data_IF_032285993244
#
_entry.id   IF_032285993244
#
_cell.length_a   1.000
_cell.length_b   1.000
_cell.length_c   1.000
_cell.angle_alpha   90.00
_cell.angle_beta   90.00
_cell.angle_gamma   90.00
#
_symmetry.space_group_name_H-M   'P 1'
#
loop_
_entity.id
_entity.type
_entity.pdbx_description
1 polymer ?
#
# COMPACT_ATOMS: atom_id res chain seq x y z
N UNK A 1 4.00 -15.99 -14.43
CA UNK A 1 4.86 -16.29 -13.52
C UNK A 1 5.44 -17.79 -14.55
N UNK A 2 6.58 -17.29 -14.82
CA UNK A 2 7.06 -18.52 -15.65
C UNK A 2 7.88 -19.53 -14.45
N UNK A 3 7.45 -20.59 -14.42
CA UNK A 3 7.54 -21.40 -13.61
C UNK A 3 9.13 -22.20 -13.29
N UNK A 4 9.61 -21.59 -14.72
CA UNK A 4 11.01 -21.91 -14.80
C UNK A 4 12.03 -21.14 -13.91
N UNK A 5 11.57 -20.32 -12.87
CA UNK A 5 12.37 -18.99 -12.24
C UNK A 5 12.35 -19.70 -10.79
N UNK A 6 11.44 -20.73 -10.56
CA UNK A 6 11.05 -20.97 -8.62
C UNK A 6 12.09 -21.35 -8.35
N UNK A 7 12.68 -21.13 -7.15
CA UNK A 7 13.73 -21.66 -6.23
C UNK A 7 13.15 -22.25 -4.92
N UNK A 8 13.39 -23.43 -5.04
CA UNK A 8 13.32 -24.57 -3.94
C UNK A 8 14.18 -24.41 -2.87
N UNK A 9 14.41 -24.88 -1.81
CA UNK A 9 14.93 -25.20 -0.89
C UNK A 9 15.51 -26.59 -1.16
N UNK A 10 16.77 -26.63 -0.86
CA UNK A 10 17.59 -27.68 -0.42
C UNK A 10 17.63 -28.41 0.73
N UNK A 11 16.93 -29.36 1.02
CA UNK A 11 16.98 -30.07 2.17
C UNK A 11 17.76 -31.23 2.27
N UNK A 12 18.20 -31.51 3.59
CA UNK A 12 19.20 -32.34 3.46
C UNK A 12 18.86 -33.79 3.78
N UNK A 13 17.39 -34.24 3.06
CA UNK A 13 17.36 -35.58 2.88
C UNK A 13 17.34 -35.46 0.76
N UNK A 14 16.65 -34.34 0.38
CA UNK A 14 16.63 -34.31 -0.90
C UNK A 14 18.31 -34.37 -1.12
N UNK A 15 18.80 -33.54 -0.86
CA UNK A 15 20.34 -34.35 -1.26
C UNK A 15 20.93 -35.56 -1.31
N UNK A 16 20.68 -36.24 0.01
CA UNK A 16 20.83 -37.44 -0.15
C UNK A 16 20.49 -38.41 -1.16
N UNK A 17 18.76 -37.85 -1.31
CA UNK A 17 18.19 -38.32 -2.85
C UNK A 17 18.96 -38.31 -3.61
N UNK A 18 19.42 -37.14 -4.31
CA UNK A 18 19.95 -36.80 -5.35
C UNK A 18 21.19 -37.09 -5.90
N UNK A 19 22.30 -37.40 -4.83
CA UNK A 19 23.56 -38.07 -4.99
C UNK A 19 23.49 -39.59 -5.70
N UNK A 20 22.84 -40.56 -5.42
CA UNK A 20 23.05 -41.35 -6.48
C UNK A 20 22.78 -41.44 -7.61
N UNK A 21 21.73 -39.78 -8.12
CA UNK A 21 21.20 -39.75 -9.34
C UNK A 21 22.01 -39.58 -10.24
N UNK A 22 23.03 -39.15 -9.57
CA UNK A 22 23.97 -37.89 -11.04
C UNK A 22 24.89 -39.00 -11.45
N UNK A 23 25.14 -40.08 -11.41
CA UNK A 23 25.91 -41.24 -12.46
C UNK A 23 24.66 -41.85 -13.35
N UNK A 24 23.29 -42.04 -13.13
CA UNK A 24 22.36 -42.14 -13.69
C UNK A 24 21.52 -41.67 -14.76
N UNK A 25 21.82 -40.51 -14.86
CA UNK A 25 20.84 -39.29 -15.37
C UNK A 25 21.72 -39.11 -17.02
N UNK A 26 21.61 -38.63 -18.03
CA UNK A 26 22.55 -38.68 -18.85
C UNK A 26 23.11 -37.12 -18.88
N UNK A 27 23.86 -37.10 -19.87
CA UNK A 27 25.39 -36.45 -19.42
C UNK A 27 24.84 -34.94 -19.14
N UNK A 28 23.57 -34.32 -19.77
CA UNK A 28 23.44 -32.74 -19.94
C UNK A 28 22.84 -32.69 -18.79
N UNK A 29 21.75 -33.66 -18.01
CA UNK A 29 21.00 -33.46 -16.86
C UNK A 29 21.94 -33.74 -15.84
N UNK A 30 22.91 -34.49 -16.06
CA UNK A 30 23.81 -34.26 -14.65
C UNK A 30 24.74 -33.52 -14.54
N UNK A 31 25.18 -32.81 -15.46
CA UNK A 31 25.85 -31.52 -15.41
C UNK A 31 25.08 -30.39 -14.24
N UNK A 32 24.01 -29.90 -14.60
CA UNK A 32 23.12 -29.24 -14.17
C UNK A 32 23.14 -29.88 -12.47
N UNK A 33 22.94 -31.00 -11.92
CA UNK A 33 22.56 -31.38 -10.93
C UNK A 33 23.93 -31.51 -10.30
N UNK A 34 25.32 -31.47 -10.53
CA UNK A 34 26.57 -31.62 -10.01
C UNK A 34 26.51 -30.09 -9.28
N UNK A 35 26.35 -28.90 -9.61
CA UNK A 35 26.32 -28.18 -9.56
C UNK A 35 25.82 -27.62 -8.03
N UNK A 36 24.48 -28.50 -7.96
CA UNK A 36 23.85 -28.26 -6.81
C UNK A 36 24.44 -29.25 -5.64
N UNK A 37 25.05 -30.27 -5.71
CA UNK A 37 25.51 -31.30 -5.11
C UNK A 37 27.03 -30.96 -4.50
N UNK A 38 27.50 -30.08 -5.47
CA UNK A 38 29.30 -30.06 -4.45
C UNK A 38 29.20 -29.50 -3.29
N UNK A 39 29.87 -29.74 -2.86
CA UNK A 39 30.37 -29.51 -1.10
C UNK A 39 31.05 -27.62 -1.27
N UNK A 40 30.58 -26.60 -0.65
CA UNK A 40 29.58 -27.11 0.19
C UNK A 40 28.29 -26.64 -0.79
N UNK A 41 27.12 -27.36 -0.08
CA UNK A 41 26.19 -27.68 -0.85
C UNK A 41 24.89 -26.10 -0.95
N UNK A 42 24.44 -25.73 -1.88
CA UNK A 42 23.18 -24.79 -2.30
C UNK A 42 22.49 -24.79 -1.49
N UNK A 43 21.67 -24.05 -0.53
CA UNK A 43 20.41 -24.09 0.64
C UNK A 43 19.62 -23.66 -0.44
N UNK A 44 19.50 -23.25 -1.94
CA UNK A 44 18.38 -23.78 -2.68
C UNK A 44 18.80 -24.45 -4.07
N UNK A 45 18.12 -24.77 -4.90
CA UNK A 45 17.49 -25.85 -6.10
C UNK A 45 16.58 -25.09 -7.10
N UNK A 46 16.84 -24.55 -8.44
CA UNK A 46 15.64 -24.35 -9.24
C UNK A 46 15.10 -25.72 -9.93
N UNK A 47 13.59 -25.38 -9.44
CA UNK A 47 12.75 -26.07 -9.17
C UNK A 47 12.62 -27.23 -10.74
N UNK A 48 12.91 -26.19 -11.80
CA UNK A 48 13.31 -26.69 -13.26
C UNK A 48 14.09 -28.17 -13.36
N UNK A 49 15.17 -28.19 -12.95
CA UNK A 49 16.12 -29.06 -12.84
C UNK A 49 15.27 -30.64 -11.73
N UNK A 50 14.59 -30.24 -10.82
CA UNK A 50 13.95 -31.36 -10.26
C UNK A 50 12.46 -31.91 -10.73
N UNK A 51 12.48 -30.63 -12.05
CA UNK A 51 10.91 -31.56 -12.85
C UNK A 51 11.92 -31.91 -14.23
N UNK A 52 12.64 -31.40 -14.19
CA UNK A 52 13.63 -32.36 -15.17
C UNK A 52 13.63 -33.86 -15.36
N UNK A 53 14.31 -33.93 -13.48
CA UNK A 53 14.44 -35.13 -12.90
C UNK A 53 13.34 -36.04 -12.81
N UNK A 54 12.15 -35.22 -12.90
CA UNK A 54 10.69 -36.03 -12.42
C UNK A 54 10.19 -36.64 -13.88
N UNK A 55 10.41 -35.94 -14.58
CA UNK A 55 9.83 -35.79 -16.02
C UNK A 55 10.97 -37.22 -16.74
N UNK A 56 12.36 -36.57 -16.34
CA UNK A 56 13.17 -38.41 -16.68
C UNK A 56 12.87 -39.72 -16.13
N UNK A 57 12.79 -39.92 -14.88
CA UNK A 57 12.28 -40.87 -13.72
C UNK A 57 10.90 -41.29 -14.42
N UNK A 58 10.08 -41.08 -15.24
CA UNK A 58 8.96 -41.35 -15.46
C UNK A 58 8.85 -42.36 -16.98
N UNK A 59 9.53 -41.70 -17.70
CA UNK A 59 10.10 -42.79 -18.80
C UNK A 59 11.14 -44.25 -18.49
N UNK A 60 10.24 -45.11 -19.31
CA UNK A 60 11.30 -46.69 -19.53
C UNK A 60 12.39 -46.79 -19.49
N UNK A 61 13.63 -45.75 -20.45
CA UNK A 61 14.68 -45.66 -19.93
C UNK A 61 15.36 -45.65 -18.64
N UNK A 62 14.84 -43.97 -17.98
CA UNK A 62 14.65 -43.74 -16.68
C UNK A 62 14.61 -45.00 -15.55
N UNK A 63 12.94 -45.30 -15.51
CA UNK A 63 12.86 -46.71 -14.90
C UNK A 63 13.68 -47.60 -15.22
N UNK A 64 14.04 -48.07 -16.30
CA UNK A 64 14.90 -49.31 -15.99
C UNK A 64 16.32 -48.97 -15.26
N UNK A 65 17.00 -47.56 -15.49
CA UNK A 65 18.39 -47.24 -14.84
C UNK A 65 18.00 -47.39 -13.33
N UNK A 66 16.97 -46.76 -13.08
CA UNK A 66 16.37 -46.64 -11.52
C UNK A 66 16.44 -48.24 -10.67
N UNK A 67 15.35 -49.17 -11.96
CA UNK A 67 15.56 -50.19 -10.84
C UNK A 67 17.04 -51.23 -10.89
N UNK A 68 18.13 -50.96 -12.29
CA UNK A 68 18.92 -51.81 -12.26
C UNK A 68 19.83 -51.69 -11.01
N UNK A 69 19.44 -50.09 -10.59
CA UNK A 69 20.36 -49.76 -9.33
C UNK A 69 19.67 -49.55 -7.66
N UNK A 70 18.94 -50.99 -8.01
CA UNK A 70 18.08 -50.94 -6.59
C UNK A 70 17.22 -49.82 -6.38
N UNK A 71 16.99 -48.79 -7.24
CA UNK A 71 16.20 -47.25 -6.34
C UNK A 71 14.56 -47.51 -7.25
N UNK A 72 13.58 -47.18 -6.48
CA UNK A 72 12.43 -47.14 -6.28
C UNK A 72 11.56 -45.79 -7.66
N UNK A 73 11.87 -46.23 -8.53
CA UNK A 73 11.30 -44.77 -9.55
C UNK A 73 9.99 -44.37 -8.86
N UNK A 74 9.36 -44.65 -8.03
CA UNK A 74 8.00 -44.39 -7.54
C UNK A 74 8.19 -42.47 -6.58
N UNK A 75 9.94 -42.92 -6.12
CA UNK A 75 10.40 -42.11 -5.34
C UNK A 75 10.61 -40.78 -5.89
N UNK A 76 10.88 -41.12 -6.73
CA UNK A 76 11.68 -40.02 -8.08
C UNK A 76 10.55 -39.01 -8.75
N UNK A 77 9.49 -39.88 -9.25
CA UNK A 77 8.25 -39.08 -9.82
C UNK A 77 7.65 -38.29 -9.06
N UNK A 78 7.50 -37.68 -7.75
CA UNK A 78 7.45 -36.86 -7.44
C UNK A 78 7.97 -35.88 -6.57
N UNK A 79 9.61 -35.93 -6.76
CA UNK A 79 10.51 -35.08 -5.89
C UNK A 79 10.40 -33.72 -6.02
N UNK A 80 9.77 -33.72 -7.04
CA UNK A 80 9.31 -31.94 -7.09
C UNK A 80 8.27 -31.16 -5.96
N UNK A 81 7.76 -32.20 -5.60
CA UNK A 81 6.45 -31.85 -4.61
C UNK A 81 7.06 -32.02 -2.98
N UNK A 82 7.73 -33.15 -3.15
CA UNK A 82 8.73 -33.18 -1.91
C UNK A 82 9.75 -32.19 -1.80
N UNK A 83 9.86 -31.68 -2.35
CA UNK A 83 11.29 -30.68 -2.57
C UNK A 83 10.85 -29.67 -1.06
N UNK A 84 9.96 -29.71 -0.27
CA UNK A 84 9.59 -28.74 1.15
C UNK A 84 8.55 -27.48 0.39
N UNK A 85 8.30 -27.60 1.40
CA UNK A 85 6.93 -26.26 1.08
C UNK A 85 7.12 -24.81 1.20
N UNK A 86 8.44 -24.49 1.22
CA UNK A 86 8.81 -22.91 0.98
C UNK A 86 9.04 -23.11 -0.43
N UNK A 87 8.33 -22.25 -1.58
CA UNK A 87 8.64 -21.79 -2.56
C UNK A 87 8.99 -20.01 -2.72
N UNK A 88 10.93 -19.94 -2.88
CA UNK A 88 11.08 -18.71 -3.32
C UNK A 88 11.33 -18.34 -1.40
N UNK A 89 12.25 -18.95 -0.97
CA UNK A 89 12.74 -18.72 0.33
C UNK A 89 13.06 -17.26 0.80
N UNK A 90 13.64 -16.61 -0.82
CA UNK A 90 14.54 -15.28 -0.99
C UNK A 90 13.14 -14.38 -1.01
N UNK A 91 11.46 -14.72 -1.24
CA UNK A 91 10.85 -13.41 -1.55
C UNK A 91 10.26 -12.70 -0.55
N UNK A 92 10.69 -11.33 -0.81
CA UNK A 92 9.79 -10.66 0.08
C UNK A 92 8.88 -10.25 -0.20
N UNK A 93 7.77 -10.87 0.80
CA UNK A 93 6.82 -10.03 0.92
C UNK A 93 6.52 -8.94 0.64
N UNK A 94 6.11 -8.42 -0.06
CA UNK A 94 6.04 -6.36 0.03
C UNK A 94 5.67 -5.98 0.90
N UNK A 95 5.91 -4.87 1.56
CA UNK A 95 4.76 -3.87 2.73
C UNK A 95 3.73 -3.86 2.33
N UNK A 96 3.42 -4.64 3.68
CA UNK A 96 1.74 -5.07 3.90
C UNK A 96 1.06 -3.04 4.58
N UNK A 97 0.27 -2.84 3.06
CA UNK A 97 -0.50 -1.77 4.00
C UNK A 97 -1.85 -2.10 4.13
N UNK A 98 -2.30 -1.64 5.52
CA UNK A 98 -3.38 -1.82 5.85
C UNK A 98 -4.56 -1.32 4.91
N UNK A 99 -5.90 -1.73 4.56
CA UNK A 99 -6.88 -0.83 4.07
C UNK A 99 -7.00 0.75 5.11
N UNK A 100 -7.35 1.45 4.52
CA UNK A 100 -7.34 2.60 5.23
C UNK A 100 -8.99 2.83 6.27
N UNK A 101 -8.68 3.13 7.24
CA UNK A 101 -9.85 2.86 8.16
C UNK A 101 -11.27 3.86 7.72
N UNK A 102 -12.33 3.64 8.33
CA UNK A 102 -13.62 4.29 6.92
C UNK A 102 -13.95 5.86 7.73
N UNK A 103 -13.05 6.19 8.73
CA UNK A 103 -13.10 7.87 8.80
C UNK A 103 -11.83 8.36 8.23
N UNK A 104 -11.22 7.64 7.47
CA UNK A 104 -10.09 8.47 6.76
C UNK A 104 -10.83 8.53 5.10
N UNK A 105 -11.33 7.41 4.74
CA UNK A 105 -12.21 7.04 3.70
C UNK A 105 -12.95 8.40 3.91
N UNK A 106 -14.09 8.52 4.53
CA UNK A 106 -14.70 10.04 4.65
C UNK A 106 -14.32 11.16 4.80
N UNK A 107 -13.02 11.17 5.32
CA UNK A 107 -12.27 12.67 5.61
C UNK A 107 -12.00 12.82 4.33
N UNK A 108 -11.13 12.05 2.98
CA UNK A 108 -11.03 11.84 2.08
C UNK A 108 -11.76 12.27 0.79
N UNK A 109 -13.49 11.75 1.08
CA UNK A 109 -14.51 12.17 0.50
C UNK A 109 -14.51 13.47 0.39
N UNK A 110 -14.35 14.14 2.02
CA UNK A 110 -15.24 15.76 1.92
C UNK A 110 -14.51 16.67 1.56
N UNK A 111 -12.55 15.91 1.34
CA UNK A 111 -11.61 16.84 0.58
C UNK A 111 -12.05 17.17 -0.85
N UNK A 112 -12.26 15.82 -1.14
CA UNK A 112 -12.90 15.71 -3.02
C UNK A 112 -13.89 16.34 -2.75
N UNK A 113 -15.06 16.66 -2.50
CA UNK A 113 -16.44 17.47 -2.21
C UNK A 113 -15.98 18.89 -2.60
N UNK A 114 -15.00 19.06 -1.63
CA UNK A 114 -14.12 20.87 -1.42
C UNK A 114 -13.71 21.45 -3.03
N UNK A 115 -12.53 20.31 -2.92
CA UNK A 115 -12.07 20.62 -3.97
C UNK A 115 -12.84 20.75 -5.48
N UNK A 116 -14.05 20.06 -5.46
CA UNK A 116 -15.00 19.55 -6.81
C UNK A 116 -16.14 21.23 -6.89
N UNK A 117 -16.67 21.70 -6.05
CA UNK A 117 -17.15 23.25 -5.36
C UNK A 117 -16.16 23.78 -5.99
N UNK A 118 -14.81 24.38 -4.94
CA UNK A 118 -13.84 24.93 -5.62
C UNK A 118 -13.89 25.04 -7.64
N UNK A 119 -13.15 24.22 -7.87
CA UNK A 119 -13.58 24.30 -9.51
C UNK A 119 -14.79 24.58 -10.25
N UNK A 120 -15.74 23.97 -9.66
CA UNK A 120 -17.03 24.33 -10.36
C UNK A 120 -16.99 25.79 -9.86
N UNK A 121 -16.93 26.61 -8.76
CA UNK A 121 -17.11 28.04 -8.64
C UNK A 121 -15.89 28.91 -9.48
N UNK A 122 -14.95 28.55 -9.89
CA UNK A 122 -13.78 28.60 -10.29
C UNK A 122 -14.18 28.94 -11.78
N UNK A 123 -14.91 27.76 -12.69
CA UNK A 123 -15.36 27.85 -13.80
C UNK A 123 -16.44 28.55 -14.27
N UNK A 124 -17.28 28.96 -12.99
CA UNK A 124 -18.57 30.05 -13.37
C UNK A 124 -18.39 31.15 -12.83
N UNK A 125 -16.96 31.11 -11.67
CA UNK A 125 -16.48 32.95 -12.33
C UNK A 125 -15.92 33.35 -13.59
N UNK A 126 -14.87 32.77 -14.49
CA UNK A 126 -14.23 32.49 -15.49
C UNK A 126 -15.43 32.97 -16.47
N UNK A 127 -16.41 31.72 -16.66
CA UNK A 127 -16.96 31.99 -17.61
C UNK A 127 -18.37 32.98 -17.35
N UNK A 128 -19.01 33.28 -16.20
CA UNK A 128 -19.48 34.59 -16.43
C UNK A 128 -18.96 35.98 -16.12
N UNK A 129 -17.90 35.71 -16.07
CA UNK A 129 -17.35 37.27 -16.40
C UNK A 129 -16.84 37.39 -17.68
N UNK A 130 -16.33 36.24 -18.33
CA UNK A 130 -16.19 36.22 -20.01
C UNK A 130 -17.41 36.37 -20.64
N UNK A 131 -18.38 35.86 -20.16
CA UNK A 131 -19.95 35.91 -20.64
C UNK A 131 -20.88 37.68 -20.95
N UNK A 132 -20.54 37.91 -19.23
CA UNK A 132 -21.02 39.55 -18.85
C UNK A 132 -20.29 40.36 -19.81
N UNK A 133 -18.89 40.51 -19.61
CA UNK A 133 -17.61 40.88 -20.89
C UNK A 133 -18.73 40.97 -22.53
N UNK A 134 -18.64 40.31 -22.79
CA UNK A 134 -19.98 39.54 -24.39
C UNK A 134 -20.34 40.32 -24.71
N UNK A 135 -21.59 39.93 -23.39
CA UNK A 135 -22.87 40.52 -23.55
C UNK A 135 -22.84 42.14 -23.15
N UNK A 136 -22.29 42.63 -22.75
CA UNK A 136 -21.83 44.25 -22.70
C UNK A 136 -21.06 44.49 -23.39
N UNK A 137 -19.70 44.36 -24.32
CA UNK A 137 -19.52 44.40 -25.76
C UNK A 137 -20.91 44.87 -26.89
N UNK A 138 -21.46 43.69 -26.79
CA UNK A 138 -22.80 43.43 -27.53
C UNK A 138 -23.32 44.80 -27.49
N UNK A 139 -23.90 45.05 -26.41
CA UNK A 139 -24.98 46.70 -26.11
C UNK A 139 -23.85 47.96 -26.81
N UNK A 140 -22.47 48.00 -26.52
CA UNK A 140 -21.59 48.94 -27.21
C UNK A 140 -21.48 48.52 -28.99
N UNK A 141 -22.16 48.02 -29.48
CA UNK A 141 -21.96 48.21 -30.88
C UNK A 141 -20.56 47.44 -31.18
N UNK A 142 -19.69 46.97 -30.98
CA UNK A 142 -18.47 46.99 -31.23
C UNK A 142 -18.64 45.33 -32.23
N UNK A 143 -17.80 45.48 -32.88
CA UNK A 143 -17.16 44.38 -34.36
C UNK A 143 -16.70 43.04 -33.42
N UNK A 144 -17.73 42.05 -33.81
CA UNK A 144 -17.20 40.92 -33.01
C UNK A 144 -15.88 40.33 -32.65
N UNK A 145 -14.62 40.79 -33.41
CA UNK A 145 -13.41 40.45 -33.10
C UNK A 145 -13.21 41.43 -31.93
N UNK A 146 -13.46 42.40 -31.53
CA UNK A 146 -12.94 43.07 -30.28
C UNK A 146 -13.83 42.75 -29.24
N UNK A 147 -15.04 41.90 -29.72
CA UNK A 147 -15.89 41.35 -28.55
C UNK A 147 -15.51 40.13 -27.84
N UNK A 148 -14.69 39.17 -28.77
CA UNK A 148 -14.00 38.22 -28.29
C UNK A 148 -13.25 37.85 -27.82
N UNK A 149 -12.04 39.09 -28.14
CA UNK A 149 -10.52 39.14 -27.85
C UNK A 149 -10.62 39.94 -26.32
N UNK A 150 -11.49 40.75 -25.77
CA UNK A 150 -12.12 41.19 -24.56
C UNK A 150 -12.72 40.39 -23.62
N UNK A 151 -13.63 39.53 -23.93
CA UNK A 151 -13.81 38.71 -23.32
C UNK A 151 -13.10 37.60 -22.85
N UNK A 152 -11.93 36.69 -23.76
CA UNK A 152 -10.65 36.42 -23.80
C UNK A 152 -9.64 36.66 -22.60
N UNK A 153 -9.62 38.57 -22.50
CA UNK A 153 -8.55 38.95 -21.89
C UNK A 153 -9.18 38.68 -20.57
N UNK A 154 -10.55 39.29 -20.29
CA UNK A 154 -11.11 38.94 -18.83
C UNK A 154 -10.72 37.65 -18.66
N UNK A 155 -11.66 36.32 -19.16
CA UNK A 155 -11.57 35.41 -18.50
C UNK A 155 -9.74 35.02 -18.01
N UNK A 156 -9.26 35.19 -18.99
CA UNK A 156 -7.64 34.85 -18.59
C UNK A 156 -7.10 35.46 -17.17
N UNK A 157 -7.41 36.84 -16.93
CA UNK A 157 -7.58 37.78 -15.85
C UNK A 157 -8.34 36.82 -14.20
N UNK A 158 -8.93 36.36 -14.54
CA UNK A 158 -9.93 36.02 -13.70
C UNK A 158 -9.18 34.74 -13.49
N UNK A 159 -9.20 34.09 -14.52
CA UNK A 159 -8.37 32.40 -14.48
C UNK A 159 -7.00 32.39 -13.44
N UNK A 160 -6.75 33.57 -13.68
CA UNK A 160 -4.68 33.63 -13.02
C UNK A 160 -5.53 34.24 -11.97
N UNK A 161 -6.14 35.11 -11.30
CA UNK A 161 -6.63 35.57 -9.97
C UNK A 161 -7.55 34.29 -8.91
N UNK A 162 -8.13 33.29 -9.93
CA UNK A 162 -8.86 32.52 -9.45
C UNK A 162 -7.63 31.22 -9.08
N UNK A 163 -7.19 31.09 -9.84
CA UNK A 163 -5.37 30.19 -9.80
C UNK A 163 -4.34 30.75 -8.55
N UNK A 164 -4.40 31.62 -9.16
CA UNK A 164 -3.64 32.48 -7.10
C UNK A 164 -4.04 31.69 -5.63
N UNK A 165 -5.19 32.17 -5.76
CA UNK A 165 -6.67 31.41 -5.09
C UNK A 165 -6.74 29.96 -4.00
N UNK A 166 -6.44 29.95 -5.61
CA UNK A 166 -6.34 28.42 -5.48
C UNK A 166 -5.10 27.75 -4.90
N UNK A 167 -3.87 28.37 -5.20
CA UNK A 167 -2.63 27.73 -4.27
C UNK A 167 -2.55 27.83 -2.84
N UNK A 168 -2.92 29.63 -2.83
CA UNK A 168 -2.96 29.68 -1.47
C UNK A 168 -3.92 28.90 -0.20
N UNK A 169 -5.07 28.53 -1.66
CA UNK A 169 -6.26 27.55 -0.25
C UNK A 169 -5.10 25.99 -0.29
N UNK A 170 -4.46 25.58 -1.59
CA UNK A 170 -3.77 24.07 -1.20
C UNK A 170 -2.79 23.99 -0.39
N UNK A 171 -1.75 25.55 -0.06
CA UNK A 171 -0.71 25.73 1.08
C UNK A 171 -1.06 25.52 2.35
N UNK A 172 -2.45 26.29 2.58
CA UNK A 172 -3.52 26.48 3.97
C UNK A 172 -3.25 24.35 4.00
N UNK A 173 -3.93 23.59 3.92
CA UNK A 173 -4.21 22.59 3.35
C UNK A 173 -3.24 21.47 4.12
N UNK A 174 -1.92 21.87 3.21
CA UNK A 174 -1.31 21.08 3.64
C UNK A 174 -0.09 21.68 5.01
N UNK A 175 -0.19 22.96 5.36
CA UNK A 175 0.18 23.54 6.66
C UNK A 175 -0.99 22.88 7.94
N UNK A 176 -2.00 22.48 7.36
CA UNK A 176 -2.94 22.70 8.71
C UNK A 176 -2.90 21.14 9.19
N UNK A 177 -2.58 19.81 8.01
CA UNK A 177 -2.34 18.49 7.95
C UNK A 177 -1.03 18.48 8.76
N UNK A 178 0.25 18.93 8.89
CA UNK A 178 1.30 19.38 9.84
C UNK A 178 0.96 19.41 10.73
N UNK A 179 0.20 20.47 11.00
CA UNK A 179 -0.09 20.78 12.43
C UNK A 179 -0.91 19.94 13.50
N UNK A 180 -2.34 18.94 12.51
CA UNK A 180 -2.44 18.39 13.47
C UNK A 180 -2.07 16.94 13.86
N UNK A 181 -1.14 16.96 13.16
CA UNK A 181 0.16 15.39 13.82
C UNK A 181 0.95 16.09 14.92
N UNK A 182 0.47 17.30 15.12
CA UNK A 182 0.91 17.56 16.98
C UNK A 182 0.40 17.76 18.05
N UNK A 183 -1.26 18.19 17.57
CA UNK A 183 -2.15 18.05 18.47
C UNK A 183 -2.87 16.90 19.04
N UNK A 184 -2.67 15.78 17.96
CA UNK A 184 -3.38 14.64 18.41
C UNK A 184 -2.38 13.74 19.72
N UNK A 185 -1.26 14.39 19.05
CA UNK A 185 -0.22 13.63 20.32
C UNK A 185 -0.49 14.07 21.96
N UNK A 186 -0.74 15.29 21.55
CA UNK A 186 -1.37 16.19 23.09
C UNK A 186 -2.45 15.31 23.65
N UNK A 187 -3.63 15.34 22.99
CA UNK A 187 -4.95 15.16 23.50
C UNK A 187 -4.57 13.32 23.95
N UNK A 188 -3.96 12.99 23.84
CA UNK A 188 -3.52 11.12 23.91
C UNK A 188 -2.75 11.25 25.64
N UNK A 189 -2.51 11.86 26.08
CA UNK A 189 -2.13 12.09 27.04
C UNK A 189 -2.63 12.62 28.18
N UNK A 190 -3.62 13.25 28.07
CA UNK A 190 -4.58 13.53 29.28
C UNK A 190 -6.12 12.70 29.46
N UNK A 191 -6.14 11.30 29.45
CA UNK A 191 -7.06 10.54 29.48
C UNK A 191 -6.37 9.12 30.14
N UNK A 192 -6.18 9.56 31.71
CA UNK A 192 -5.65 8.40 32.50
C UNK A 192 -5.64 9.12 33.74
N UNK A 193 -7.38 9.73 34.31
CA UNK A 193 -7.32 9.76 35.67
C UNK A 193 -8.65 9.20 35.62
N UNK A 194 -9.23 7.84 36.18
CA UNK A 194 -10.73 8.11 36.70
C UNK A 194 -10.71 6.63 36.85
N UNK A 195 -11.01 6.23 37.92
CA UNK A 195 -11.62 5.04 38.61
C UNK A 195 -10.28 3.53 39.05
N UNK A 196 -10.06 3.69 40.30
CA UNK A 196 -9.96 2.92 41.46
C UNK A 196 -10.52 2.75 42.77
N UNK A 197 -11.11 2.18 43.43
CA UNK A 197 -11.56 2.23 44.63
C UNK A 197 -10.58 1.54 45.52
N UNK A 198 -10.92 2.46 47.06
CA UNK A 198 -10.37 2.23 48.13
C UNK A 198 -10.60 0.70 49.04
N UNK A 199 -9.95 0.58 49.53
CA UNK A 199 -10.23 0.75 51.08
C UNK A 199 -9.03 1.06 52.29
N UNK A 200 -9.66 2.06 52.95
CA UNK A 200 -9.41 1.85 54.70
C UNK A 200 -8.12 1.98 55.04
N UNK A 201 -7.87 3.08 55.69
CA UNK A 201 -7.40 3.48 57.17
C UNK A 201 -7.56 4.93 57.64
N UNK A 202 -8.28 4.95 58.44
CA UNK A 202 -8.20 6.41 59.47
C UNK A 202 -7.30 6.97 60.23
N UNK A 203 -7.21 8.22 60.76
CA UNK A 203 -8.21 9.08 61.01
C UNK A 203 -8.20 10.59 60.68
N UNK A 204 -9.06 11.66 60.86
CA UNK A 204 -9.80 12.56 61.54
C UNK A 204 -8.32 13.39 61.02
N UNK A 205 -8.66 15.01 60.68
CA UNK A 205 -9.07 16.29 61.07
C UNK A 205 -9.48 17.09 59.98
N UNK A 206 -10.08 17.92 60.63
CA UNK A 206 -10.98 18.80 60.14
C UNK A 206 -10.20 19.83 59.39
N UNK A 207 -10.99 20.23 57.91
CA UNK A 207 -11.26 21.75 57.73
C UNK A 207 -12.13 21.77 56.75
N UNK A 208 -13.47 22.34 56.72
CA UNK A 208 -14.39 22.74 56.17
C UNK A 208 -13.34 24.25 55.27
N UNK A 209 -14.07 24.32 53.69
CA UNK A 209 -13.65 25.15 53.06
C UNK A 209 -15.04 25.15 51.62
N UNK A 210 -16.27 25.58 52.37
CA UNK A 210 -17.47 25.71 51.14
C UNK A 210 -16.66 26.85 50.40
N UNK A 211 -16.61 27.18 49.16
CA UNK A 211 -17.29 28.05 48.04
C UNK A 211 -17.43 27.52 46.55
N UNK A 212 -18.93 27.88 46.56
CA UNK A 212 -19.87 27.52 45.12
C UNK A 212 -20.29 29.06 44.66
N UNK A 213 -19.40 28.90 43.33
CA UNK A 213 -19.78 29.83 42.21
C UNK A 213 -19.99 29.18 41.07
N UNK A 214 -21.23 29.27 40.62
CA UNK A 214 -21.78 29.11 39.07
C UNK A 214 -21.01 30.19 38.51
N UNK A 215 -20.67 29.83 36.74
CA UNK A 215 -21.53 30.76 35.80
C UNK A 215 -21.50 29.40 34.99
N UNK A 216 -22.90 29.78 34.57
CA UNK A 216 -23.56 29.73 33.31
C UNK A 216 -22.53 29.97 32.03
N UNK A 217 -23.03 29.00 31.04
CA UNK A 217 -24.19 29.19 29.56
C UNK A 217 -23.14 29.72 28.64
N UNK A 218 -22.72 29.51 27.69
CA UNK A 218 -23.23 29.63 26.29
C UNK A 218 -22.50 28.27 25.17
N UNK A 219 -24.38 27.97 25.19
CA UNK A 219 -24.53 27.70 24.01
C UNK A 219 -24.81 28.42 23.04
N UNK A 220 -24.03 28.38 22.02
CA UNK A 220 -24.06 29.07 20.93
C UNK A 220 -24.40 27.93 19.31
N UNK A 221 -25.71 28.60 19.41
CA UNK A 221 -26.50 28.08 18.07
C UNK A 221 -26.02 28.31 16.98
N UNK A 222 -25.86 27.48 15.96
CA UNK A 222 -25.78 26.89 14.61
C UNK A 222 -27.08 27.55 13.70
N UNK A 223 -27.20 28.57 12.86
CA UNK A 223 -27.56 28.52 11.47
C UNK A 223 -26.94 29.00 10.25
#
# INVERSE_FOLDING_TARGET
>A
MNANSLNISLESHLHKTLIPLVSLLPASESVNLQLYISDPPPSTIPYNVLQTISQWSRTSTGQKALRANSLDPQDYTMIAMLAGATTSPEGKFGDYTPPKGPQAIEADRAKERKAITALLNALLSIGGAAFATWWAADKLRWTNEWRVLLSLCVAMIVAISEGVLYVIWESQQDASKRNQGTRRLRSATHKKDDGETSPANLPDDLTMKVDSTDESANLRRRR
#
